data_IF_008445929595
#
_entry.id   IF_008445929595
#
_cell.length_a   1.000
_cell.length_b   1.000
_cell.length_c   1.000
_cell.angle_alpha   90.00
_cell.angle_beta   90.00
_cell.angle_gamma   90.00
#
_symmetry.space_group_name_H-M   'P 1'
#
loop_
_entity.id
_entity.type
_entity.pdbx_description
1 polymer ?
#
# COMPACT_ATOMS: atom_id res chain seq x y z
N UNK A 1 3.78 -0.93 -10.50
CA UNK A 1 4.77 -0.62 -10.07
C UNK A 1 5.06 0.29 -9.96
N UNK A 2 5.09 0.90 -9.03
CA UNK A 2 5.33 2.26 -8.54
C UNK A 2 6.65 2.09 -7.38
N UNK A 3 7.62 1.36 -7.69
CA UNK A 3 8.79 1.12 -6.81
C UNK A 3 8.37 0.98 -5.20
N UNK A 4 6.92 0.99 -4.79
CA UNK A 4 7.05 0.52 -2.93
C UNK A 4 7.51 -0.47 -2.26
N UNK A 5 7.47 -1.56 -2.76
CA UNK A 5 8.91 -2.73 -1.99
C UNK A 5 9.46 -2.17 -2.15
N UNK A 6 10.48 -1.94 -2.98
CA UNK A 6 11.65 -1.14 -3.51
C UNK A 6 12.33 -0.19 -2.16
N UNK A 7 11.03 1.20 -2.18
CA UNK A 7 11.74 2.04 -1.44
C UNK A 7 11.24 1.61 0.33
N UNK A 8 9.75 0.97 0.77
CA UNK A 8 9.99 0.21 2.34
C UNK A 8 11.07 -0.80 2.56
N UNK A 9 11.63 -1.61 1.62
CA UNK A 9 13.40 -2.19 1.73
C UNK A 9 14.14 -1.21 1.93
N UNK A 10 14.46 0.00 0.95
CA UNK A 10 15.90 0.83 1.31
C UNK A 10 15.18 1.67 2.56
N UNK A 11 14.29 1.75 3.13
CA UNK A 11 13.93 2.68 3.91
C UNK A 11 14.46 1.80 5.44
N UNK A 12 14.50 0.53 5.50
CA UNK A 12 14.32 -0.15 6.30
C UNK A 12 15.62 -0.80 6.52
N UNK A 13 16.30 -0.62 5.86
CA UNK A 13 17.44 -0.88 5.69
C UNK A 13 18.17 0.59 5.85
N UNK A 14 18.05 1.80 5.59
CA UNK A 14 18.91 3.13 6.02
C UNK A 14 18.47 3.12 7.58
N UNK A 15 17.18 2.65 7.89
CA UNK A 15 17.13 2.77 9.45
C UNK A 15 18.00 1.89 10.34
N UNK A 16 18.61 0.70 9.78
CA UNK A 16 19.45 -0.36 10.40
C UNK A 16 20.52 -0.04 10.33
N UNK A 17 20.96 0.50 9.11
CA UNK A 17 23.01 1.60 8.83
C UNK A 17 23.15 2.59 10.36
N UNK A 18 21.73 3.01 10.64
CA UNK A 18 21.36 4.10 12.31
C UNK A 18 21.53 3.26 13.03
N UNK A 19 21.47 1.92 13.11
CA UNK A 19 21.17 1.61 14.90
C UNK A 19 19.79 1.44 14.96
N UNK A 20 18.84 1.71 14.19
CA UNK A 20 17.67 1.87 14.56
C UNK A 20 17.02 0.64 14.17
N UNK A 21 16.04 -0.03 15.23
CA UNK A 21 15.50 -1.14 15.54
C UNK A 21 14.14 -0.97 14.33
N UNK A 22 14.11 -1.76 12.91
CA UNK A 22 13.22 -1.38 12.31
C UNK A 22 13.07 -2.81 11.15
N UNK A 23 11.78 -3.37 11.22
CA UNK A 23 11.13 -4.23 10.24
C UNK A 23 10.29 -3.60 9.26
N UNK A 24 10.17 -4.86 8.10
CA UNK A 24 9.35 -4.67 6.93
C UNK A 24 8.15 -5.34 6.88
N UNK A 25 7.16 -5.20 6.68
CA UNK A 25 6.14 -6.16 6.74
C UNK A 25 5.42 -5.75 5.06
N UNK A 26 4.69 -6.61 4.75
CA UNK A 26 4.26 -6.08 3.53
C UNK A 26 2.47 -6.89 3.08
N UNK A 27 1.62 -6.37 2.69
CA UNK A 27 0.25 -6.64 2.71
C UNK A 27 -0.28 -6.42 0.97
N UNK A 28 -0.69 -8.33 0.64
CA UNK A 28 -0.84 -9.28 1.00
C UNK A 28 1.02 -9.95 1.19
N UNK A 29 1.27 -10.70 2.21
CA UNK A 29 2.35 -11.84 2.20
C UNK A 29 2.12 -12.69 1.72
N UNK A 30 2.08 -13.44 0.54
CA UNK A 30 2.18 -14.36 -0.07
C UNK A 30 2.93 -15.93 0.35
N UNK A 31 3.54 -15.42 1.49
CA UNK A 31 4.20 -16.46 1.90
C UNK A 31 3.72 -17.36 3.08
N UNK A 32 2.88 -16.59 3.86
CA UNK A 32 1.58 -16.85 4.88
C UNK A 32 0.60 -17.81 4.54
N UNK A 33 -0.07 -18.60 5.30
CA UNK A 33 -1.39 -19.31 5.05
C UNK A 33 -2.12 -18.87 4.00
N UNK A 34 -2.19 -17.75 4.39
CA UNK A 34 -3.71 -17.18 4.37
C UNK A 34 -3.20 -16.33 3.09
N UNK A 35 -2.08 -15.27 2.71
CA UNK A 35 -1.36 -14.79 1.69
C UNK A 35 -0.90 -15.95 0.26
N UNK A 36 -0.79 -17.44 0.87
CA UNK A 36 -0.83 -18.46 -0.65
C UNK A 36 -2.49 -18.43 -1.42
N UNK A 37 -3.36 -18.73 -0.23
CA UNK A 37 -4.66 -18.80 -0.78
C UNK A 37 -5.14 -17.28 -1.47
N UNK A 38 -5.28 -16.47 -0.73
CA UNK A 38 -5.26 -15.09 -1.70
C UNK A 38 -5.07 -15.07 -2.63
N UNK A 39 -3.85 -15.12 -2.98
CA UNK A 39 -2.84 -15.15 -4.63
C UNK A 39 -3.47 -16.24 -5.79
N UNK A 40 -4.08 -17.43 -5.04
CA UNK A 40 -4.92 -18.65 -5.91
C UNK A 40 -5.88 -17.27 -6.55
N UNK A 41 -6.58 -17.49 -5.00
CA UNK A 41 -8.04 -16.37 -5.51
C UNK A 41 -8.01 -15.15 -6.54
N UNK A 42 -6.85 -14.31 -6.05
CA UNK A 42 -6.35 -13.48 -7.24
C UNK A 42 -6.43 -13.64 -9.00
N UNK A 43 -5.59 -14.75 -8.51
CA UNK A 43 -5.05 -15.83 -10.26
C UNK A 43 -6.52 -16.25 -10.71
N UNK A 44 -7.93 -16.28 -10.17
CA UNK A 44 -9.11 -16.80 -10.35
C UNK A 44 -8.85 -18.29 -10.05
N UNK A 45 -7.73 -18.77 -9.29
CA UNK A 45 -7.40 -20.58 -9.29
C UNK A 45 -8.57 -21.06 -8.17
N UNK A 46 -8.94 -20.51 -7.53
CA UNK A 46 -9.99 -20.73 -6.33
C UNK A 46 -11.72 -19.97 -6.46
N UNK A 47 -12.03 -19.52 -7.83
CA UNK A 47 -13.08 -19.38 -8.56
C UNK A 47 -12.59 -18.10 -9.07
N UNK A 48 -13.78 -16.95 -9.49
CA UNK A 48 -13.54 -16.13 -10.43
C UNK A 48 -13.79 -15.02 -8.93
N UNK A 49 -12.64 -14.32 -8.50
CA UNK A 49 -12.31 -12.90 -8.08
C UNK A 49 -13.38 -12.23 -8.20
N UNK A 50 -13.65 -11.93 -9.59
CA UNK A 50 -14.78 -10.92 -9.87
C UNK A 50 -15.98 -11.05 -9.27
N UNK A 51 -16.66 -11.83 -9.03
CA UNK A 51 -18.11 -12.12 -8.69
C UNK A 51 -18.24 -12.28 -6.63
N UNK A 52 -16.95 -12.51 -6.66
CA UNK A 52 -17.22 -11.75 -5.29
C UNK A 52 -17.21 -10.30 -4.49
N UNK A 53 -18.06 -10.26 -3.37
CA UNK A 53 -18.12 -8.83 -2.50
C UNK A 53 -17.06 -8.53 -2.42
N UNK A 54 -17.24 -7.11 -2.64
CA UNK A 54 -16.06 -6.26 -1.64
C UNK A 54 -15.41 -6.52 -0.41
N UNK A 55 -16.74 -6.63 0.43
CA UNK A 55 -16.66 -7.17 1.81
C UNK A 55 -15.52 -8.85 1.84
N UNK A 56 -16.46 -9.19 0.95
CA UNK A 56 -15.36 -10.21 1.01
C UNK A 56 -13.71 -10.57 0.95
N UNK A 57 -13.58 -9.42 -0.73
CA UNK A 57 -12.50 -9.39 -0.11
C UNK A 57 -11.77 -8.58 0.47
N UNK A 58 -12.28 -7.54 1.07
CA UNK A 58 -11.63 -7.04 2.56
C UNK A 58 -11.35 -7.96 3.60
N UNK A 59 -12.14 -9.01 3.65
CA UNK A 59 -12.22 -9.93 4.76
C UNK A 59 -10.86 -10.80 4.33
N UNK A 60 -10.62 -10.94 3.01
CA UNK A 60 -9.26 -11.75 2.45
C UNK A 60 -7.32 -10.92 3.25
N UNK A 61 -7.47 -10.00 2.64
CA UNK A 61 -7.03 -8.97 2.65
C UNK A 61 -6.55 -8.90 4.50
N UNK A 62 -7.61 -8.67 5.09
CA UNK A 62 -7.90 -8.53 6.64
C UNK A 62 -6.90 -9.50 7.31
N UNK A 63 -7.24 -10.48 6.83
CA UNK A 63 -6.89 -11.20 7.73
C UNK A 63 -5.37 -12.27 7.53
N UNK A 64 -4.87 -11.41 5.78
CA UNK A 64 -3.64 -11.76 5.74
C UNK A 64 -2.86 -10.78 6.48
N UNK A 65 -2.94 -9.39 7.03
CA UNK A 65 -2.52 -8.72 7.99
C UNK A 65 -2.66 -8.99 9.53
N UNK A 66 -3.46 -9.53 9.80
CA UNK A 66 -3.65 -10.39 11.20
C UNK A 66 -2.57 -11.47 11.14
N UNK A 67 -2.20 -12.05 10.41
CA UNK A 67 -1.04 -13.06 10.59
C UNK A 67 0.05 -12.12 11.26
N UNK A 68 0.39 -11.46 10.84
CA UNK A 68 1.86 -10.14 11.59
C UNK A 68 1.36 -9.36 12.41
N UNK A 69 -0.14 -9.20 13.30
CA UNK A 69 -0.41 -8.31 14.03
C UNK A 69 0.45 -8.50 15.68
N UNK A 70 0.49 -9.90 15.87
CA UNK A 70 1.62 -9.58 17.09
C UNK A 70 2.83 -9.59 17.20
N UNK A 71 3.23 -9.95 16.12
CA UNK A 71 5.10 -9.40 15.80
C UNK A 71 4.92 -7.75 16.00
N UNK A 72 3.61 -7.09 15.16
CA UNK A 72 4.39 -5.45 14.83
C UNK A 72 4.02 -4.63 16.13
N UNK A 73 2.57 -5.69 16.93
CA UNK A 73 2.33 -4.57 18.14
C UNK A 73 3.75 -4.85 19.27
N UNK A 74 4.16 -5.90 18.88
CA UNK A 74 5.03 -6.42 19.92
C UNK A 74 6.45 -5.36 19.74
N UNK A 75 6.88 -5.22 18.73
CA UNK A 75 7.86 -4.12 17.74
C UNK A 75 7.61 -2.70 17.74
N UNK A 76 5.94 -2.17 18.04
CA UNK A 76 5.61 -1.39 18.25
C UNK A 76 5.75 -0.97 20.00
N UNK A 77 5.77 -2.02 21.10
CA UNK A 77 5.92 -1.71 22.06
C UNK A 77 7.28 -1.46 22.60
N UNK A 78 8.20 -2.10 21.64
CA UNK A 78 9.58 -1.69 21.36
C UNK A 78 10.42 -0.08 21.05
N UNK A 79 9.55 0.39 20.34
CA UNK A 79 9.05 1.98 19.90
C UNK A 79 10.62 1.27 18.70
N UNK A 80 10.27 0.59 18.10
CA UNK A 80 10.69 -0.01 16.88
C UNK A 80 10.04 0.51 15.36
N UNK A 81 10.72 0.86 14.55
CA UNK A 81 10.33 1.70 13.31
C UNK A 81 9.55 0.69 12.47
N UNK A 82 8.21 0.32 12.08
CA UNK A 82 7.86 -0.74 11.18
C UNK A 82 7.37 0.24 10.13
N UNK A 83 7.62 -0.58 9.14
CA UNK A 83 7.17 -0.46 7.41
C UNK A 83 7.10 -1.30 6.93
N UNK A 84 5.46 -0.90 6.12
CA UNK A 84 4.64 -1.62 5.64
C UNK A 84 4.82 -1.11 3.70
N UNK A 85 5.17 -2.40 3.33
CA UNK A 85 4.38 -2.19 2.05
C UNK A 85 3.07 -2.68 1.46
N UNK A 86 2.14 -1.38 1.60
CA UNK A 86 0.79 -1.64 1.70
C UNK A 86 0.44 -1.79 2.82
N UNK A 87 -0.59 -1.23 3.72
CA UNK A 87 -1.18 -0.87 4.86
C UNK A 87 -2.93 -0.82 4.38
N UNK A 88 -3.11 -0.10 5.60
CA UNK A 88 -4.71 -0.10 5.66
C UNK A 88 -5.20 0.95 4.68
N UNK A 89 -4.72 2.22 4.13
CA UNK A 89 -4.92 2.60 3.32
C UNK A 89 -4.91 2.15 1.69
N UNK A 90 -4.40 0.90 1.73
CA UNK A 90 -4.41 0.40 0.15
C UNK A 90 -5.49 -0.09 0.22
N UNK A 91 -5.97 -1.18 1.21
CA UNK A 91 -7.31 -1.81 1.25
C UNK A 91 -8.26 -0.56 0.94
N UNK A 92 -8.69 0.65 1.56
CA UNK A 92 -9.28 1.48 1.30
C UNK A 92 -9.77 1.94 -0.30
N UNK A 93 -8.19 2.52 -0.72
CA UNK A 93 -8.69 2.94 -1.89
C UNK A 93 -8.74 1.63 -2.61
N UNK A 94 -8.41 0.42 -3.01
CA UNK A 94 -8.93 -1.00 -3.34
C UNK A 94 -10.55 -0.67 -3.45
N UNK A 95 -10.78 -1.16 -2.29
CA UNK A 95 -12.23 -1.64 -1.83
C UNK A 95 -13.01 -0.52 -2.46
N UNK A 96 -12.60 0.54 -2.79
CA UNK A 96 -13.48 1.90 -3.30
C UNK A 96 -13.86 1.37 -4.65
N UNK A 97 -12.79 1.02 -5.32
CA UNK A 97 -12.73 0.96 -6.70
C UNK A 97 -13.41 -0.44 -7.07
N UNK A 98 -12.70 -1.31 -6.31
CA UNK A 98 -14.02 -2.70 -6.40
C UNK A 98 -15.40 -2.79 -5.85
N UNK A 99 -15.94 -1.96 -5.35
CA UNK A 99 -17.44 -1.82 -4.71
C UNK A 99 -17.93 -0.82 -6.23
N UNK A 100 -17.52 0.13 -6.54
CA UNK A 100 -17.78 0.76 -7.79
C UNK A 100 -18.03 -0.09 -9.13
N UNK A 101 -17.37 -0.92 -8.60
CA UNK A 101 -17.89 -1.78 -10.30
C UNK A 101 -17.32 -1.43 -11.68
N UNK A 102 -16.88 -0.43 -11.40
CA UNK A 102 -16.48 0.65 -12.85
C UNK A 102 -17.52 1.51 -13.14
N UNK A 103 -18.58 1.98 -11.96
CA UNK A 103 -19.16 3.26 -12.15
C UNK A 103 -18.45 4.02 -11.47
N UNK A 104 -19.58 5.14 -11.62
CA UNK A 104 -18.67 6.67 -10.92
C UNK A 104 -18.73 6.05 -9.18
N UNK A 105 -18.02 7.02 -8.84
CA UNK A 105 -17.92 6.38 -7.28
C UNK A 105 -18.03 7.59 -6.38
N UNK A 106 -19.18 7.49 -5.67
CA UNK A 106 -20.22 8.55 -4.91
C UNK A 106 -18.92 8.57 -3.52
N UNK A 107 -19.35 10.18 -2.76
CA UNK A 107 -18.40 10.16 -1.63
C UNK A 107 -19.64 9.63 -0.74
N UNK A 108 -20.56 9.40 -0.94
CA UNK A 108 -21.69 8.15 -0.08
C UNK A 108 -20.50 7.08 -0.17
N UNK A 109 -20.33 6.59 -1.01
CA UNK A 109 -19.62 5.01 -1.12
C UNK A 109 -18.70 4.98 -0.94
N UNK A 110 -17.88 6.38 -0.93
CA UNK A 110 -16.17 6.20 -0.42
C UNK A 110 -16.14 6.45 1.13
N UNK A 111 -17.58 7.26 1.79
CA UNK A 111 -17.52 7.13 3.50
C UNK A 111 -17.76 5.44 3.73
N UNK A 112 -18.79 5.36 2.99
CA UNK A 112 -19.40 3.81 3.62
C UNK A 112 -17.82 2.28 3.40
N UNK A 113 -17.27 2.46 2.71
CA UNK A 113 -16.29 1.56 2.66
C UNK A 113 -15.10 1.83 2.75
N UNK A 114 -14.86 2.94 3.35
CA UNK A 114 -13.80 3.41 4.60
C UNK A 114 -13.90 2.90 5.85
N UNK A 115 -15.42 3.79 6.18
CA UNK A 115 -15.79 3.13 7.36
C UNK A 115 -16.07 1.73 7.95
N UNK A 116 -16.23 0.72 6.89
CA UNK A 116 -16.49 -0.66 6.89
C UNK A 116 -14.76 -1.24 7.34
N UNK A 117 -13.74 -0.49 6.29
CA UNK A 117 -12.35 -1.33 6.30
C UNK A 117 -11.50 -0.67 7.69
N UNK A 118 -11.68 0.40 8.16
CA UNK A 118 -11.07 0.95 9.34
C UNK A 118 -11.75 0.28 9.92
N UNK A 119 -12.72 -0.15 10.21
CA UNK A 119 -13.84 -0.90 11.58
C UNK A 119 -13.23 -2.20 11.84
N UNK A 120 -13.17 -2.65 10.90
CA UNK A 120 -12.74 -4.36 10.19
C UNK A 120 -11.07 -3.92 10.94
N UNK A 121 -10.01 -3.49 10.23
CA UNK A 121 -8.92 -3.76 10.94
C UNK A 121 -8.69 -2.85 11.93
N UNK A 122 -9.08 -1.69 12.44
CA UNK A 122 -8.67 -0.77 13.46
C UNK A 122 -9.83 -1.54 14.99
N UNK A 123 -10.83 -1.91 14.86
CA UNK A 123 -11.63 -1.39 15.83
C UNK A 123 -11.77 -3.69 16.17
N UNK A 124 -12.05 -4.38 14.81
CA UNK A 124 -12.41 -5.39 15.19
C UNK A 124 -10.99 -6.29 15.34
N UNK A 125 -10.04 -5.94 13.98
CA UNK A 125 -8.78 -7.08 14.15
C UNK A 125 -8.28 -6.58 15.29
N UNK A 126 -8.13 -5.22 15.58
CA UNK A 126 -7.01 -4.37 16.91
C UNK A 126 -5.30 -3.95 15.95
N UNK A 127 -5.81 -3.93 14.36
CA UNK A 127 -4.39 -3.82 13.83
C UNK A 127 -3.73 -1.74 14.75
N UNK A 128 -3.04 -2.07 14.67
CA UNK A 128 -2.09 -0.69 15.06
C UNK A 128 -2.37 0.23 14.09
N UNK A 129 -3.32 1.43 14.13
CA UNK A 129 -3.28 2.78 13.10
C UNK A 129 -1.76 2.88 12.57
N UNK A 130 -1.62 3.31 11.65
CA UNK A 130 -0.19 4.16 11.06
C UNK A 130 -0.18 5.10 11.40
N UNK A 131 1.08 5.74 11.88
CA UNK A 131 1.69 6.98 11.83
C UNK A 131 1.51 7.76 10.68
N UNK A 132 1.93 7.54 9.43
CA UNK A 132 2.04 8.12 7.88
C UNK A 132 2.12 7.16 6.97
N UNK A 133 0.89 7.15 6.18
CA UNK A 133 1.31 6.86 4.79
C UNK A 133 1.98 7.45 3.86
N UNK A 134 2.53 7.23 2.77
CA UNK A 134 3.47 6.90 1.94
C UNK A 134 2.82 7.13 0.62
N UNK A 135 2.31 7.63 -0.98
CA UNK A 135 1.14 7.90 -1.98
C UNK A 135 2.89 7.70 -2.70
N UNK A 136 3.02 6.90 -3.67
CA UNK A 136 3.96 7.04 -4.60
C UNK A 136 3.12 7.38 -5.38
N UNK A 137 3.09 8.80 -6.05
CA UNK A 137 2.18 9.31 -7.32
C UNK A 137 2.93 9.38 -8.50
N UNK A 138 2.69 8.09 -9.35
CA UNK A 138 3.40 8.16 -10.61
C UNK A 138 2.33 8.08 -11.83
N UNK A 139 1.71 8.39 -12.63
CA UNK A 139 0.99 8.54 -14.16
C UNK A 139 0.65 6.46 -14.59
N UNK A 140 -0.33 6.76 -14.03
CA UNK A 140 -1.11 5.36 -14.49
C UNK A 140 -0.63 4.21 -15.54
N UNK A 141 -0.34 5.15 -17.03
CA UNK A 141 0.14 4.71 -18.08
C UNK A 141 1.58 4.10 -17.72
N UNK A 142 2.09 4.99 -16.96
CA UNK A 142 3.65 4.98 -16.71
C UNK A 142 3.93 3.27 -15.47
N UNK A 143 2.89 3.53 -14.36
CA UNK A 143 3.10 2.24 -13.65
C UNK A 143 2.30 0.62 -14.25
N UNK A 144 1.57 0.83 -15.67
CA UNK A 144 1.21 -0.07 -16.46
C UNK A 144 2.46 -0.50 -17.49
N UNK A 145 3.59 0.28 -18.02
CA UNK A 145 4.18 0.23 -18.80
C UNK A 145 5.79 -0.42 -17.87
N UNK A 146 6.07 -0.10 -17.02
CA UNK A 146 6.97 -0.57 -15.67
C UNK A 146 6.61 -2.06 -15.15
N UNK A 147 5.44 -2.20 -15.26
CA UNK A 147 4.59 -3.48 -14.75
C UNK A 147 4.53 -4.86 -15.77
N UNK A 148 4.65 -4.19 -17.18
CA UNK A 148 4.51 -4.92 -18.25
C UNK A 148 6.17 -5.32 -18.40
N UNK A 149 6.90 -4.72 -18.37
CA UNK A 149 8.45 -4.64 -17.79
C UNK A 149 9.45 -5.81 -17.02
N UNK A 150 8.36 -5.66 -16.08
CA UNK A 150 8.85 -6.53 -14.93
C UNK A 150 8.25 -8.05 -15.13
N UNK A 151 7.28 -7.84 -15.48
CA UNK A 151 6.12 -9.44 -16.21
C UNK A 151 6.90 -10.45 -17.32
N UNK A 152 7.77 -9.35 -18.22
CA UNK A 152 8.54 -9.94 -19.21
C UNK A 152 9.77 -10.73 -18.79
N UNK A 153 10.12 -10.34 -17.46
CA UNK A 153 11.51 -10.52 -16.93
C UNK A 153 10.99 -11.79 -15.95
N UNK A 154 10.10 -11.89 -15.14
CA UNK A 154 9.41 -12.71 -14.05
C UNK A 154 8.40 -14.06 -14.72
N UNK A 155 8.10 -13.72 -15.93
CA UNK A 155 6.74 -14.66 -16.11
C UNK A 155 5.60 -15.02 -15.60
N UNK A 156 5.50 -13.47 -15.17
CA UNK A 156 4.24 -13.75 -13.99
C UNK A 156 3.07 -13.44 -14.59
N UNK A 157 2.09 -14.27 -14.40
CA UNK A 157 0.50 -13.71 -15.25
C UNK A 157 0.00 -12.57 -14.79
N UNK A 158 -0.64 -12.06 -15.96
CA UNK A 158 -1.29 -10.82 -15.82
C UNK A 158 -2.14 -10.85 -14.43
N UNK A 159 -2.63 -9.95 -13.41
CA UNK A 159 -3.57 -9.95 -12.51
C UNK A 159 -4.35 -8.70 -12.76
N UNK A 160 -5.74 -8.82 -12.52
CA UNK A 160 -6.85 -7.77 -12.58
C UNK A 160 -6.56 -6.23 -12.41
N UNK A 161 -5.83 -5.94 -11.33
CA UNK A 161 -5.05 -4.79 -11.32
C UNK A 161 -4.14 -4.43 -12.30
N UNK A 162 -3.84 -5.16 -13.35
CA UNK A 162 -2.62 -4.66 -14.59
C UNK A 162 -3.19 -3.99 -15.34
N UNK A 163 -4.98 -3.75 -15.86
CA UNK A 163 -5.72 -3.43 -16.41
C UNK A 163 -5.33 -1.38 -16.08
N UNK A 164 -5.11 -0.65 -17.63
CA UNK A 164 -4.94 0.69 -17.47
C UNK A 164 -6.30 1.09 -16.69
N UNK A 165 -7.11 0.80 -17.03
CA UNK A 165 -8.65 1.48 -16.31
C UNK A 165 -8.69 1.47 -14.37
N UNK A 166 -8.36 0.14 -14.33
CA UNK A 166 -8.29 0.04 -13.02
C UNK A 166 -7.07 0.82 -12.47
N UNK A 167 -5.95 0.79 -12.62
CA UNK A 167 -5.13 1.82 -12.44
C UNK A 167 -5.17 2.89 -12.04
N UNK A 168 -5.80 3.84 -13.36
CA UNK A 168 -6.50 4.99 -13.15
C UNK A 168 -7.17 5.23 -12.19
N UNK A 169 -8.38 4.76 -12.27
CA UNK A 169 -9.33 4.66 -10.77
C UNK A 169 -9.14 4.86 -9.67
N UNK A 170 -7.62 3.04 -9.43
CA UNK A 170 -6.58 3.52 -7.89
C UNK A 170 -6.27 4.83 -7.63
N UNK A 171 -5.34 5.05 -9.05
CA UNK A 171 -4.73 6.56 -8.53
C UNK A 171 -5.32 7.56 -8.33
N UNK A 172 -6.82 8.25 -8.92
CA UNK A 172 -7.50 8.83 -8.41
C UNK A 172 -7.96 8.60 -7.07
N UNK A 173 -8.58 7.56 -6.49
CA UNK A 173 -8.44 7.28 -5.15
C UNK A 173 -7.46 7.47 -4.31
N UNK A 174 -6.58 7.57 -4.78
CA UNK A 174 -5.24 7.75 -3.68
C UNK A 174 -4.48 9.16 -4.21
N UNK A 175 -5.11 9.97 -5.00
CA UNK A 175 -5.00 11.55 -4.81
C UNK A 175 -5.89 12.30 -3.89
N UNK A 176 -7.16 11.31 -3.86
CA UNK A 176 -8.33 12.33 -3.30
C UNK A 176 -7.83 11.58 -1.86
N UNK A 177 -7.41 10.74 -1.39
CA UNK A 177 -7.25 10.42 0.15
C UNK A 177 -6.00 11.14 0.61
N UNK A 178 -5.05 11.69 0.04
CA UNK A 178 -4.03 12.32 0.00
C UNK A 178 -4.17 13.67 0.54
N UNK A 179 -5.36 14.19 -0.30
CA UNK A 179 -5.77 15.49 -0.13
C UNK A 179 -6.66 15.57 0.55
N UNK A 180 -7.47 14.71 0.79
CA UNK A 180 -8.44 14.87 1.77
C UNK A 180 -7.85 14.74 3.47
N UNK A 181 -6.48 14.04 3.72
CA UNK A 181 -5.98 13.63 4.91
C UNK A 181 -4.12 13.82 4.48
N UNK A 182 -3.80 14.89 4.58
CA UNK A 182 -2.63 15.29 4.23
C UNK A 182 -1.65 15.14 5.62
N UNK A 183 -2.19 15.03 6.64
CA UNK A 183 -1.79 14.77 7.85
C UNK A 183 -1.09 13.71 8.03
N UNK A 184 -1.65 12.81 7.39
CA UNK A 184 -1.72 11.34 7.69
C UNK A 184 -1.11 10.90 6.14
N UNK A 185 -1.47 11.00 4.71
CA UNK A 185 -0.87 10.46 3.87
C UNK A 185 0.45 11.43 3.22
N UNK A 186 1.82 11.22 2.97
CA UNK A 186 2.56 12.01 2.16
C UNK A 186 1.97 11.69 0.45
N UNK A 187 2.24 12.38 -0.06
CA UNK A 187 2.32 12.23 -1.68
C UNK A 187 3.68 13.26 -1.97
N UNK A 188 4.54 11.51 -2.72
CA UNK A 188 5.95 11.73 -3.22
C UNK A 188 5.56 11.12 -4.72
N UNK A 189 5.79 12.62 -5.44
CA UNK A 189 5.90 12.71 -7.33
C UNK A 189 7.35 11.69 -7.47
N UNK A 190 6.63 10.70 -8.04
CA UNK A 190 7.59 9.73 -8.71
C UNK A 190 8.35 10.30 -9.83
N UNK A 191 8.09 11.88 -10.30
CA UNK A 191 8.06 12.32 -11.77
C UNK A 191 8.47 13.45 -11.32
N UNK A 192 9.18 13.49 -12.54
CA UNK A 192 10.34 15.47 -12.83
C UNK A 192 9.93 15.94 -13.92
N UNK A 193 8.98 16.96 -14.01
CA UNK A 193 8.96 16.81 -15.18
C UNK A 193 7.89 15.40 -16.14
N UNK A 194 8.77 15.35 -17.37
CA UNK A 194 7.88 14.28 -18.26
C UNK A 194 9.45 13.23 -17.37
N UNK A 195 10.41 13.09 -16.93
CA UNK A 195 11.51 12.00 -16.22
C UNK A 195 10.89 11.27 -15.19
N UNK A 196 10.67 9.87 -15.28
CA UNK A 196 10.45 9.15 -14.26
C UNK A 196 11.89 9.30 -13.06
N UNK A 197 12.26 9.86 -11.97
CA UNK A 197 12.93 10.17 -10.94
C UNK A 197 13.60 8.49 -11.08
N UNK A 198 15.01 8.45 -10.41
CA UNK A 198 15.50 7.32 -10.21
C UNK A 198 15.02 6.58 -8.32
N UNK A 199 15.74 5.53 -8.65
CA UNK A 199 14.64 4.79 -7.02
C UNK A 199 15.63 5.83 -6.23
N UNK A 200 16.83 6.23 -6.07
CA UNK A 200 17.69 7.05 -4.88
C UNK A 200 16.96 8.21 -4.80
N UNK A 201 16.45 8.62 -6.24
CA UNK A 201 15.62 10.25 -6.29
C UNK A 201 14.62 9.82 -5.22
N UNK A 202 13.82 9.10 -5.42
CA UNK A 202 12.65 9.03 -4.50
C UNK A 202 12.72 8.59 -3.23
N UNK A 203 13.89 7.49 -2.78
CA UNK A 203 14.38 7.42 -1.59
C UNK A 203 14.81 8.86 -0.93
N UNK A 204 15.26 9.50 -1.04
CA UNK A 204 15.81 10.97 -0.99
C UNK A 204 14.69 11.60 -0.65
N UNK A 205 13.90 11.60 -1.26
CA UNK A 205 12.29 12.33 -1.03
C UNK A 205 11.10 11.74 0.01
N UNK A 206 11.39 10.74 0.34
CA UNK A 206 10.73 9.99 0.80
C UNK A 206 11.53 10.11 2.81
N UNK A 207 12.85 10.22 2.67
CA UNK A 207 13.87 10.46 3.76
C UNK A 207 13.04 11.96 4.68
N UNK A 208 13.14 13.12 3.44
CA UNK A 208 12.96 14.22 3.59
C UNK A 208 11.79 14.72 3.47
N UNK A 209 10.90 13.83 3.41
CA UNK A 209 9.38 14.28 3.99
C UNK A 209 9.14 13.48 4.92
N UNK A 210 9.72 12.46 5.56
CA UNK A 210 9.77 11.66 7.29
C UNK A 210 10.55 12.85 8.03
N UNK A 211 11.49 13.22 7.73
CA UNK A 211 11.96 14.37 8.88
C UNK A 211 11.28 15.35 8.78
N UNK A 212 10.33 15.69 7.54
CA UNK A 212 9.84 17.35 7.95
C UNK A 212 8.64 16.40 9.08
N UNK A 213 7.72 15.30 8.88
CA UNK A 213 6.82 14.84 9.16
C UNK A 213 7.25 14.53 11.16
N UNK A 214 8.38 14.46 11.14
CA UNK A 214 8.83 13.58 12.19
C UNK A 214 9.96 14.67 12.85
N UNK A 215 9.74 16.00 12.83
CA UNK A 215 11.16 16.67 13.55
C UNK A 215 11.91 16.54 14.60
N UNK A 216 11.41 15.62 15.63
CA UNK A 216 11.89 15.23 17.06
C UNK A 216 12.66 13.66 16.42
N UNK A 217 12.59 13.32 15.22
CA UNK A 217 13.40 12.21 15.66
C UNK A 217 13.88 12.61 13.48
N UNK A 218 14.09 13.62 13.16
CA UNK A 218 14.57 13.98 12.07
C UNK A 218 15.70 13.33 11.34
N UNK A 219 16.84 13.15 12.27
CA UNK A 219 18.16 12.32 12.39
C UNK A 219 18.04 11.37 11.98
N UNK A 220 16.60 10.34 12.34
CA UNK A 220 16.89 8.58 11.65
C UNK A 220 16.76 8.87 10.05
N UNK A 221 16.24 9.90 9.55
CA UNK A 221 16.06 9.80 8.52
C UNK A 221 17.17 10.33 7.23
N UNK A 222 18.06 11.28 8.09
CA UNK A 222 19.17 12.07 7.64
C UNK A 222 20.36 11.00 6.31
#
# INVERSE_FOLDING_TARGET
>A
SSGKATQARLLTEHLKTKNISAAMFRSPDYETASGKELKLRLQNKLGNWQSISWQEKMGYFAANRVEHKDEVISMHSTQAIVVYDRYVQSSVAFMIVEAAHGQEISDTLRSEVRGAVETLEYAENSMPKEDVSIFFDIPPKVAVDLLKGRKKEQSDEAEYTDYLSVQEALHTEYVKIAEENPEHMIRISCMEGDRLRSIDEVGQLVRLALAQKFPDRAQLFA
#
